data_IF_862806021121
#
_entry.id   IF_862806021121
#
_cell.length_a   1.000
_cell.length_b   1.000
_cell.length_c   1.000
_cell.angle_alpha   90.00
_cell.angle_beta   90.00
_cell.angle_gamma   90.00
#
_symmetry.space_group_name_H-M   'P 1'
#
loop_
_entity.id
_entity.type
_entity.pdbx_description
1 polymer ?
#
# COMPACT_ATOMS: atom_id res chain seq x y z
N UNK A 1 35.29 40.25 -67.28
CA UNK A 1 35.21 38.65 -66.98
C UNK A 1 35.02 38.78 -65.59
N UNK A 2 35.35 39.68 -64.98
CA UNK A 2 35.63 39.64 -63.19
C UNK A 2 34.76 39.29 -62.16
N UNK A 3 33.46 39.78 -62.87
CA UNK A 3 31.50 39.67 -61.86
C UNK A 3 31.18 37.94 -61.49
N UNK A 4 30.89 37.44 -62.80
CA UNK A 4 30.49 35.95 -62.59
C UNK A 4 31.71 34.80 -61.21
N UNK A 5 32.98 34.92 -61.52
CA UNK A 5 33.32 34.36 -60.58
C UNK A 5 33.47 34.63 -59.01
N UNK A 6 33.01 35.57 -58.07
CA UNK A 6 32.36 36.10 -57.33
C UNK A 6 30.94 35.25 -57.04
N UNK A 7 29.86 35.56 -57.82
CA UNK A 7 28.74 34.92 -57.88
C UNK A 7 28.71 32.82 -58.04
N UNK A 8 29.61 32.68 -58.38
CA UNK A 8 30.26 31.26 -58.25
C UNK A 8 30.28 31.35 -56.68
N UNK A 9 31.66 31.84 -56.37
CA UNK A 9 32.28 31.28 -55.21
C UNK A 9 31.38 31.55 -53.97
N UNK A 10 30.62 32.49 -53.99
CA UNK A 10 29.42 33.25 -53.24
C UNK A 10 28.68 32.00 -52.89
N UNK A 11 27.88 31.60 -53.79
CA UNK A 11 26.68 30.10 -54.00
C UNK A 11 27.73 28.88 -53.65
N UNK A 12 29.12 28.57 -54.26
CA UNK A 12 29.51 27.31 -53.48
C UNK A 12 29.68 27.70 -52.20
N UNK A 13 30.01 28.90 -51.19
CA UNK A 13 29.87 29.02 -49.64
C UNK A 13 29.00 28.68 -48.71
N UNK A 14 28.03 29.37 -49.60
CA UNK A 14 26.55 29.20 -49.19
C UNK A 14 26.06 27.31 -49.46
N UNK A 15 26.41 26.54 -49.91
CA UNK A 15 26.55 24.86 -50.13
C UNK A 15 27.33 24.47 -48.72
N UNK A 16 28.10 24.94 -48.93
CA UNK A 16 29.29 24.39 -47.36
C UNK A 16 28.62 24.68 -45.94
N UNK A 17 27.52 25.89 -45.48
CA UNK A 17 27.11 25.54 -44.42
C UNK A 17 25.52 24.63 -44.16
N UNK A 18 26.17 23.11 -43.82
CA UNK A 18 24.75 22.34 -43.09
C UNK A 18 24.74 22.71 -42.07
N UNK A 19 23.64 23.22 -41.29
CA UNK A 19 22.79 23.27 -40.43
C UNK A 19 22.56 22.34 -39.90
N UNK A 20 22.70 21.37 -39.09
CA UNK A 20 22.22 20.52 -38.09
C UNK A 20 20.91 21.10 -37.31
N UNK A 21 19.40 20.89 -37.58
CA UNK A 21 18.44 21.26 -37.34
C UNK A 21 18.06 20.38 -36.40
N UNK A 22 18.18 20.38 -35.07
CA UNK A 22 17.15 19.47 -33.95
C UNK A 22 15.84 19.56 -34.12
N UNK A 23 15.04 18.35 -34.56
CA UNK A 23 13.48 18.58 -34.62
C UNK A 23 13.07 17.97 -33.37
N UNK A 24 13.47 18.65 -31.74
CA UNK A 24 12.79 18.69 -30.85
C UNK A 24 11.37 19.48 -31.04
N UNK A 25 10.30 18.68 -30.32
CA UNK A 25 8.95 18.80 -30.16
C UNK A 25 8.65 19.91 -28.47
N UNK A 26 8.84 21.13 -29.59
CA UNK A 26 8.12 22.16 -28.08
C UNK A 26 6.62 22.22 -28.29
N UNK A 27 5.83 21.89 -27.31
CA UNK A 27 4.49 22.46 -27.24
C UNK A 27 4.19 23.61 -25.86
N UNK A 28 3.67 24.77 -26.39
CA UNK A 28 3.74 26.05 -25.71
C UNK A 28 5.00 26.55 -25.18
N UNK A 29 6.44 25.83 -25.59
CA UNK A 29 7.38 26.34 -25.47
C UNK A 29 8.65 26.39 -26.72
N UNK A 30 8.91 27.74 -26.67
CA UNK A 30 10.25 28.07 -27.62
C UNK A 30 11.35 27.64 -27.38
N UNK A 31 11.67 26.87 -26.18
CA UNK A 31 13.07 26.30 -25.96
C UNK A 31 13.00 25.13 -25.06
N UNK A 32 12.20 24.04 -25.23
CA UNK A 32 11.99 22.52 -25.61
C UNK A 32 13.77 22.45 -24.65
N UNK A 33 13.75 21.87 -23.46
CA UNK A 33 14.71 20.94 -22.48
C UNK A 33 15.43 20.43 -23.62
N UNK A 34 17.09 20.41 -23.51
CA UNK A 34 18.02 20.06 -24.31
C UNK A 34 18.04 18.36 -24.59
N UNK A 35 17.51 17.96 -23.48
CA UNK A 35 17.38 16.19 -23.37
C UNK A 35 16.07 15.77 -23.87
N UNK A 36 15.09 16.53 -23.96
CA UNK A 36 13.57 16.43 -24.49
C UNK A 36 13.63 16.22 -25.66
N UNK A 37 13.04 15.30 -26.29
CA UNK A 37 12.26 15.01 -28.04
C UNK A 37 11.19 15.32 -27.75
N UNK A 38 10.04 15.64 -26.70
CA UNK A 38 8.70 16.35 -26.72
C UNK A 38 8.93 17.28 -25.15
N UNK A 39 8.71 18.13 -25.10
CA UNK A 39 8.75 19.33 -23.95
C UNK A 39 7.14 19.88 -24.27
N UNK A 40 6.53 19.72 -22.96
CA UNK A 40 5.19 20.37 -22.93
C UNK A 40 5.23 21.62 -21.55
N UNK A 41 5.09 22.53 -21.96
CA UNK A 41 4.89 23.69 -21.07
C UNK A 41 3.48 24.46 -21.39
N UNK A 42 2.79 24.15 -19.91
CA UNK A 42 1.43 25.04 -19.41
C UNK A 42 0.90 25.19 -18.26
N UNK A 43 0.36 26.16 -18.31
CA UNK A 43 0.54 26.47 -16.63
C UNK A 43 -1.13 26.09 -15.89
N UNK A 44 -1.96 25.97 -17.02
CA UNK A 44 -3.04 25.63 -16.47
C UNK A 44 -4.17 24.33 -17.44
N UNK A 45 -3.27 23.87 -18.33
CA UNK A 45 -3.41 22.41 -19.54
C UNK A 45 -2.66 21.50 -18.77
N UNK A 46 -3.12 20.43 -19.47
CA UNK A 46 -2.55 18.69 -19.23
C UNK A 46 -2.01 18.51 -20.77
N UNK A 47 -1.89 16.97 -20.42
CA UNK A 47 -1.87 15.74 -21.67
C UNK A 47 -3.03 15.06 -21.83
N UNK A 48 -3.45 14.81 -22.61
CA UNK A 48 -4.35 13.41 -22.76
C UNK A 48 -3.72 12.88 -23.38
N UNK A 49 -3.23 11.44 -22.59
CA UNK A 49 -2.53 10.56 -23.41
C UNK A 49 -4.21 9.62 -23.98
N UNK A 50 -3.05 8.75 -25.16
CA UNK A 50 -4.27 7.98 -25.75
C UNK A 50 -5.24 7.20 -25.20
N UNK A 51 -6.63 7.66 -25.02
CA UNK A 51 -7.71 6.45 -23.93
C UNK A 51 -7.92 5.54 -24.92
N UNK A 52 -7.60 4.40 -24.08
CA UNK A 52 -7.98 3.15 -24.51
C UNK A 52 -8.36 2.19 -24.28
N UNK A 53 -9.81 1.69 -24.81
CA UNK A 53 -10.69 0.23 -24.10
C UNK A 53 -9.60 -1.15 -24.21
N UNK A 54 -8.91 -1.48 -23.42
CA UNK A 54 -8.41 -2.38 -23.01
C UNK A 54 -9.50 -4.18 -22.31
N UNK A 55 -9.58 -5.07 -22.86
CA UNK A 55 -9.96 -6.02 -22.59
C UNK A 55 -9.65 -7.16 -21.64
N UNK A 56 -8.44 -6.48 -21.48
CA UNK A 56 -7.97 -7.46 -19.69
C UNK A 56 -6.08 -7.13 -20.07
N UNK A 57 -5.48 -7.27 -18.65
CA UNK A 57 -4.25 -6.87 -18.72
C UNK A 57 -3.18 -7.35 -19.87
N UNK A 58 -3.47 -8.61 -20.11
CA UNK A 58 -3.02 -9.45 -21.18
C UNK A 58 -3.67 -9.20 -22.74
N UNK A 59 -4.27 -8.05 -22.69
CA UNK A 59 -4.81 -7.67 -24.19
C UNK A 59 -3.61 -7.02 -25.38
N UNK A 60 -3.03 -7.58 -25.85
CA UNK A 60 -2.16 -7.43 -26.97
C UNK A 60 -2.69 -7.08 -28.36
N UNK A 61 -4.03 -6.81 -28.87
CA UNK A 61 -4.47 -7.15 -29.88
C UNK A 61 -5.64 -5.38 -30.12
N UNK A 62 -5.14 -4.78 -29.14
CA UNK A 62 -6.47 -3.13 -29.37
C UNK A 62 -5.25 -2.64 -30.39
N UNK A 63 -3.76 -2.93 -29.42
CA UNK A 63 -2.44 -2.31 -29.69
C UNK A 63 -1.86 -3.29 -30.23
N UNK A 64 -1.82 -3.86 -31.24
CA UNK A 64 -0.83 -5.03 -32.24
C UNK A 64 0.72 -4.13 -31.53
N UNK A 65 1.38 -5.23 -31.05
CA UNK A 65 2.56 -5.24 -30.76
C UNK A 65 3.32 -3.85 -29.98
N UNK A 66 2.45 -3.39 -28.83
CA UNK A 66 2.76 -2.55 -28.01
C UNK A 66 4.45 -2.95 -27.45
N UNK A 67 5.32 -1.96 -27.41
CA UNK A 67 6.29 -1.93 -26.80
C UNK A 67 6.47 -1.53 -25.39
N UNK A 68 7.59 -1.60 -25.07
CA UNK A 68 7.94 -1.37 -23.66
C UNK A 68 7.99 0.08 -23.23
N UNK A 69 7.26 0.27 -21.78
CA UNK A 69 6.92 1.43 -21.67
C UNK A 69 5.96 2.15 -22.15
N UNK A 70 5.11 1.69 -23.53
CA UNK A 70 3.97 2.32 -23.62
C UNK A 70 3.03 2.50 -22.74
N UNK A 71 2.31 3.80 -22.89
CA UNK A 71 1.74 4.55 -21.64
C UNK A 71 0.22 4.87 -22.00
N UNK A 72 -0.77 4.56 -21.61
CA UNK A 72 -1.90 4.96 -21.96
C UNK A 72 -2.99 5.12 -20.54
N UNK A 73 -4.08 5.79 -20.96
CA UNK A 73 -5.34 5.68 -20.17
C UNK A 73 -5.81 4.68 -20.26
N UNK A 74 -6.49 3.29 -19.85
CA UNK A 74 -7.67 2.99 -20.26
C UNK A 74 -8.96 3.33 -19.70
N UNK A 75 -9.71 3.54 -20.71
CA UNK A 75 -11.47 3.74 -20.49
C UNK A 75 -11.91 2.50 -20.08
N UNK A 76 -11.52 1.20 -19.96
CA UNK A 76 -12.60 0.12 -19.74
C UNK A 76 -12.98 -0.37 -18.26
N UNK A 77 -13.65 -1.30 -17.92
CA UNK A 77 -13.80 -2.25 -16.91
C UNK A 77 -14.50 -3.49 -17.40
N UNK A 78 -13.26 -4.14 -17.55
CA UNK A 78 -13.46 -5.42 -17.93
C UNK A 78 -12.50 -6.60 -17.67
N UNK A 79 -13.06 -7.74 -16.88
CA UNK A 79 -11.83 -8.59 -16.55
C UNK A 79 -10.90 -8.11 -15.30
N UNK A 80 -9.99 -8.33 -15.35
CA UNK A 80 -9.17 -7.48 -14.43
C UNK A 80 -8.45 -6.06 -14.88
N UNK A 81 -8.96 -5.43 -15.97
CA UNK A 81 -8.49 -4.01 -16.26
C UNK A 81 -10.26 -2.95 -15.64
N UNK A 82 -9.23 -1.89 -15.00
CA UNK A 82 -9.81 -0.48 -14.15
C UNK A 82 -9.79 0.38 -15.47
N UNK A 83 -10.70 1.60 -15.47
CA UNK A 83 -10.15 2.84 -15.73
C UNK A 83 -8.87 3.19 -14.94
N UNK A 84 -7.80 3.89 -15.44
CA UNK A 84 -6.88 4.37 -15.13
C UNK A 84 -5.49 4.37 -15.99
N UNK A 85 -4.35 4.89 -15.78
CA UNK A 85 -3.12 4.77 -16.52
C UNK A 85 -2.55 3.61 -16.58
N UNK A 86 -2.37 3.24 -17.36
CA UNK A 86 -1.21 1.60 -18.00
C UNK A 86 -0.32 1.95 -18.55
N UNK A 87 0.82 0.96 -18.75
CA UNK A 87 2.11 1.09 -19.50
C UNK A 87 2.36 -0.61 -19.62
N UNK A 88 2.77 -0.58 -20.83
CA UNK A 88 2.89 -2.02 -21.17
C UNK A 88 4.40 -2.49 -20.80
N UNK A 89 4.54 -3.58 -20.16
CA UNK A 89 5.84 -4.35 -19.51
C UNK A 89 6.01 -5.31 -19.31
N UNK A 90 6.59 -6.55 -19.75
CA UNK A 90 6.88 -7.91 -19.71
C UNK A 90 5.72 -8.30 -20.13
N UNK A 91 4.91 -8.17 -21.13
CA UNK A 91 4.06 -9.01 -21.88
C UNK A 91 2.60 -8.36 -21.42
N UNK A 92 2.59 -7.51 -20.58
CA UNK A 92 0.94 -7.29 -20.42
C UNK A 92 1.03 -5.87 -19.76
N UNK A 93 -0.35 -4.88 -19.33
CA UNK A 93 -0.84 -3.77 -19.36
C UNK A 93 -0.55 -3.96 -17.64
N UNK A 94 0.22 -2.66 -17.09
CA UNK A 94 0.49 -2.82 -15.89
C UNK A 94 0.17 -1.28 -15.00
N UNK A 95 -1.14 -1.55 -14.50
CA UNK A 95 -1.83 -0.09 -13.88
C UNK A 95 -0.90 0.56 -13.11
N UNK A 96 -0.66 2.08 -13.61
CA UNK A 96 -0.19 2.57 -12.15
C UNK A 96 -0.81 3.10 -11.86
N UNK A 97 -1.03 2.35 -10.33
CA UNK A 97 -2.17 2.82 -9.24
C UNK A 97 -1.55 3.88 -8.14
N UNK A 98 -2.53 4.67 -7.78
CA UNK A 98 -2.42 5.23 -6.72
C UNK A 98 -2.80 4.32 -5.26
N UNK A 99 -1.36 4.05 -4.40
CA UNK A 99 -1.58 3.34 -3.51
C UNK A 99 -2.27 3.42 -2.34
N UNK A 100 -3.30 3.38 -2.17
CA UNK A 100 -4.25 2.99 -0.86
C UNK A 100 -3.77 2.58 0.64
N UNK A 101 -3.34 3.89 0.80
CA UNK A 101 -2.72 3.72 1.74
C UNK A 101 -3.61 3.40 3.25
N UNK A 102 -3.85 1.89 3.76
CA UNK A 102 -4.71 1.58 4.62
C UNK A 102 -3.94 1.34 5.85
N UNK A 103 -4.10 2.02 7.31
CA UNK A 103 -3.61 1.45 8.62
C UNK A 103 -4.45 2.29 9.77
N UNK A 104 -4.11 1.51 10.75
CA UNK A 104 -4.52 1.80 11.67
C UNK A 104 -3.71 1.39 13.44
N UNK A 105 -3.80 1.95 13.98
CA UNK A 105 -3.08 1.84 15.49
C UNK A 105 -4.20 2.19 16.88
N UNK A 106 -4.09 1.07 17.93
CA UNK A 106 -5.28 1.31 18.99
C UNK A 106 -3.98 0.76 19.94
N UNK A 107 -4.11 1.46 20.86
CA UNK A 107 -2.86 1.12 22.25
C UNK A 107 -3.63 1.43 23.17
N UNK A 108 -3.01 0.97 24.37
CA UNK A 108 -3.82 0.86 25.66
C UNK A 108 -2.72 2.33 26.07
N UNK A 109 -3.91 3.08 26.80
CA UNK A 109 -2.92 4.50 27.62
C UNK A 109 -3.00 3.97 28.85
N UNK A 110 -2.21 5.14 29.49
CA UNK A 110 -1.68 4.92 30.92
C UNK A 110 -3.51 4.85 31.44
N UNK A 111 -4.42 5.67 31.06
CA UNK A 111 -5.79 6.01 31.33
C UNK A 111 -6.77 4.70 31.84
N UNK A 112 -6.18 3.50 30.56
CA UNK A 112 -7.01 2.21 30.48
C UNK A 112 -6.54 1.23 31.62
N UNK A 113 -7.73 1.18 32.37
CA UNK A 113 -7.28 0.29 33.24
C UNK A 113 -6.77 -1.11 32.81
N UNK A 114 -5.89 -1.37 34.06
CA UNK A 114 -5.20 -3.12 33.59
C UNK A 114 -6.10 -3.95 33.46
N UNK A 115 -6.12 -5.17 32.44
CA UNK A 115 -7.01 -5.91 32.00
C UNK A 115 -6.75 -7.42 32.38
N UNK A 116 -7.01 -8.24 33.35
CA UNK A 116 -7.00 -9.64 33.37
C UNK A 116 -7.58 -10.30 32.70
N UNK A 117 -6.54 -11.77 32.32
CA UNK A 117 -6.91 -12.19 30.93
C UNK A 117 -8.24 -12.76 31.52
N UNK A 118 -8.87 -13.13 30.17
CA UNK A 118 -10.36 -13.54 29.65
C UNK A 118 -10.66 -14.44 28.36
N UNK A 119 -10.43 -15.88 28.29
CA UNK A 119 -10.61 -16.54 27.34
C UNK A 119 -11.74 -16.10 26.14
N UNK A 120 -13.36 -15.40 26.97
CA UNK A 120 -14.22 -15.59 26.12
C UNK A 120 -13.94 -13.29 25.61
N UNK A 121 -13.22 -12.99 26.30
CA UNK A 121 -13.45 -11.20 25.81
C UNK A 121 -11.79 -11.11 25.27
N UNK A 122 -11.93 -10.39 24.04
CA UNK A 122 -11.32 -9.34 23.54
C UNK A 122 -10.17 -8.65 24.23
N UNK A 123 -8.63 -8.33 23.96
CA UNK A 123 -7.72 -7.48 24.47
C UNK A 123 -8.61 -5.97 24.32
N UNK A 124 -8.56 -5.09 25.21
CA UNK A 124 -9.21 -3.72 25.58
C UNK A 124 -7.57 -2.80 25.19
N UNK A 125 -7.73 -2.69 23.91
CA UNK A 125 -7.14 -0.94 24.05
C UNK A 125 -7.17 0.22 24.81
N UNK A 126 -8.46 0.24 23.74
CA UNK A 126 -9.32 1.43 25.02
C UNK A 126 -8.94 3.09 24.05
N UNK A 127 -7.69 3.09 23.49
CA UNK A 127 -7.88 4.08 22.72
C UNK A 127 -7.26 4.00 21.21
N UNK A 128 -7.75 4.89 20.50
CA UNK A 128 -7.33 4.84 19.21
C UNK A 128 -6.00 6.04 18.64
N UNK A 129 -5.37 5.90 17.92
CA UNK A 129 -4.14 6.80 17.54
C UNK A 129 -4.40 7.24 16.12
N UNK A 130 -4.59 6.44 15.46
CA UNK A 130 -4.44 7.00 13.96
C UNK A 130 -5.47 5.48 13.35
N UNK A 131 -6.26 5.98 12.24
CA UNK A 131 -6.63 5.30 11.27
C UNK A 131 -7.23 5.88 9.64
N UNK A 132 -6.63 5.31 8.91
CA UNK A 132 -7.00 5.47 7.31
C UNK A 132 -7.71 4.47 6.60
N UNK A 133 -8.71 4.32 5.84
CA UNK A 133 -9.29 3.70 5.34
C UNK A 133 -9.52 2.12 6.11
N UNK A 134 -9.70 1.95 7.47
CA UNK A 134 -10.07 1.20 8.29
C UNK A 134 -10.92 1.62 9.49
N UNK A 135 -11.92 0.96 9.81
CA UNK A 135 -13.06 1.35 11.13
C UNK A 135 -12.03 0.88 12.22
N UNK A 136 -12.15 1.85 13.39
CA UNK A 136 -11.75 0.68 14.43
C UNK A 136 -12.62 1.35 15.08
N UNK A 137 -12.40 0.17 16.81
CA UNK A 137 -13.00 0.13 18.02
C UNK A 137 -11.88 0.63 18.84
N UNK A 138 -11.85 0.40 20.36
CA UNK A 138 -10.92 -0.22 21.58
C UNK A 138 -10.45 -1.41 21.47
N UNK A 139 -10.92 -2.24 20.51
CA UNK A 139 -10.23 -4.14 20.83
C UNK A 139 -10.42 -4.00 19.29
N UNK A 140 -10.64 -3.58 18.36
CA UNK A 140 -10.38 -4.24 16.85
C UNK A 140 -10.52 -2.82 15.73
N UNK A 141 -9.90 -4.00 14.55
CA UNK A 141 -9.75 -3.17 13.40
C UNK A 141 -10.74 -3.89 12.60
N UNK A 142 -11.93 -3.13 11.91
CA UNK A 142 -13.13 -3.69 10.79
C UNK A 142 -12.38 -2.98 9.26
N UNK A 143 -12.32 -4.40 8.76
CA UNK A 143 -11.81 -4.01 7.18
C UNK A 143 -12.75 -3.63 6.00
N UNK A 144 -12.10 -2.52 5.45
CA UNK A 144 -13.45 -1.73 4.83
C UNK A 144 -13.48 -2.16 3.06
N UNK A 145 -11.56 -2.90 2.44
CA UNK A 145 -11.14 -2.67 1.62
C UNK A 145 -10.78 -4.22 1.36
N UNK A 146 -11.03 -5.22 1.19
CA UNK A 146 -10.43 -6.38 0.90
C UNK A 146 -9.08 -6.23 0.61
N UNK A 147 -7.87 -7.26 0.91
CA UNK A 147 -6.66 -7.34 0.75
C UNK A 147 -5.88 -8.31 1.52
N UNK A 148 -4.63 -7.92 1.18
CA UNK A 148 -3.63 -8.41 2.03
C UNK A 148 -3.25 -7.45 2.89
N UNK A 149 -3.09 -7.76 4.47
CA UNK A 149 -2.76 -6.98 5.35
C UNK A 149 -1.80 -7.54 6.25
N UNK A 150 -0.64 -6.64 7.18
CA UNK A 150 0.40 -6.61 7.78
C UNK A 150 -0.67 -6.86 9.26
N UNK A 151 -0.71 -7.15 10.11
CA UNK A 151 -1.11 -7.06 11.62
C UNK A 151 0.42 -7.37 12.24
N UNK A 152 0.74 -6.20 13.77
CA UNK A 152 1.39 -6.49 14.72
C UNK A 152 0.43 -6.34 15.69
N UNK A 153 0.87 -7.34 16.81
CA UNK A 153 0.89 -6.89 18.08
C UNK A 153 1.96 -6.68 19.13
N UNK A 154 1.77 -5.65 20.44
CA UNK A 154 2.96 -5.73 21.67
C UNK A 154 2.22 -5.88 22.89
N UNK A 155 2.24 -6.86 23.18
CA UNK A 155 1.75 -6.63 24.69
C UNK A 155 2.46 -7.20 25.70
N UNK A 156 2.56 -6.40 26.86
CA UNK A 156 2.94 -6.84 27.86
C UNK A 156 2.30 -7.41 29.25
N UNK A 157 2.56 -8.18 29.67
CA UNK A 157 1.79 -9.21 30.83
C UNK A 157 2.64 -8.54 32.40
N UNK A 158 1.80 -8.60 33.57
CA UNK A 158 2.05 -8.86 34.60
C UNK A 158 1.45 -10.06 35.26
N UNK A 159 2.16 -10.58 35.97
CA UNK A 159 1.41 -11.65 36.99
C UNK A 159 1.59 -11.32 38.18
N UNK A 160 0.38 -11.70 38.85
CA UNK A 160 0.67 -10.72 40.43
C UNK A 160 0.41 -11.56 41.28
N UNK A 161 0.31 -13.10 40.91
CA UNK A 161 0.15 -14.41 42.15
C UNK A 161 -0.23 -15.66 41.14
N UNK A 162 0.09 -16.71 42.30
CA UNK A 162 -0.30 -18.12 41.57
C UNK A 162 1.27 -18.98 41.08
N UNK A 163 0.90 -19.97 40.61
CA UNK A 163 2.34 -21.01 40.05
C UNK A 163 2.77 -20.44 38.57
N UNK A 164 3.76 -20.74 37.81
CA UNK A 164 3.46 -20.32 36.54
C UNK A 164 2.25 -21.15 35.50
N UNK A 165 2.42 -20.23 34.53
CA UNK A 165 1.42 -20.47 33.85
C UNK A 165 1.40 -20.59 32.05
N UNK A 166 1.03 -21.86 31.22
CA UNK A 166 1.58 -21.48 30.40
C UNK A 166 0.34 -20.97 29.53
N UNK A 167 0.12 -19.79 28.53
CA UNK A 167 -0.29 -19.41 28.25
C UNK A 167 0.12 -18.73 26.77
N UNK A 168 -1.54 -17.94 25.76
CA UNK A 168 -0.31 -17.58 24.56
C UNK A 168 -1.78 -16.76 24.48
N UNK A 169 -1.63 -16.18 22.78
CA UNK A 169 -2.65 -14.98 22.56
C UNK A 169 -2.38 -15.34 20.98
N UNK A 170 -4.20 -15.00 20.15
CA UNK A 170 -4.15 -15.68 19.00
C UNK A 170 -4.76 -14.29 18.14
N UNK A 171 -5.59 -14.17 17.10
CA UNK A 171 -6.19 -13.57 16.36
C UNK A 171 -7.05 -13.95 15.62
N UNK A 172 -8.69 -13.41 15.67
CA UNK A 172 -9.90 -13.63 15.05
C UNK A 172 -10.21 -13.11 14.33
N UNK A 173 -11.13 -12.93 13.15
CA UNK A 173 -11.63 -12.83 12.32
C UNK A 173 -12.52 -11.86 12.50
N UNK A 174 -13.75 -12.31 13.69
CA UNK A 174 -14.22 -12.08 14.14
C UNK A 174 -14.63 -11.64 16.21
N UNK A 175 -16.01 -11.75 16.82
CA UNK A 175 -16.05 -11.45 17.85
C UNK A 175 -16.02 -12.73 18.60
N UNK A 176 -16.54 -14.10 18.08
CA UNK A 176 -15.98 -15.08 18.59
C UNK A 176 -15.04 -15.71 18.53
N UNK A 177 -14.35 -16.10 19.58
CA UNK A 177 -12.90 -16.90 20.00
C UNK A 177 -12.82 -17.94 19.02
N UNK A 178 -13.52 -18.29 18.70
CA UNK A 178 -13.67 -19.86 17.89
C UNK A 178 -12.85 -19.38 16.12
N UNK A 179 -13.37 -18.34 16.40
CA UNK A 179 -12.87 -18.18 14.97
C UNK A 179 -11.48 -17.39 14.74
N UNK A 180 -10.64 -18.29 15.03
CA UNK A 180 -8.92 -18.36 14.99
C UNK A 180 -8.33 -18.05 13.66
N UNK A 181 -7.88 -17.07 13.12
CA UNK A 181 -6.28 -17.13 12.54
C UNK A 181 -5.45 -17.97 12.50
N UNK A 182 -5.89 -18.94 11.86
CA UNK A 182 -4.47 -20.10 11.90
C UNK A 182 -2.92 -19.84 12.11
N UNK A 183 -2.33 -20.22 12.16
CA UNK A 183 -0.77 -19.96 12.67
C UNK A 183 -0.58 -18.54 13.18
N UNK A 184 -1.50 -17.70 13.87
CA UNK A 184 -1.49 -16.66 14.71
C UNK A 184 -1.68 -16.48 15.91
N UNK A 185 -0.99 -17.95 16.58
CA UNK A 185 -1.02 -18.13 18.13
C UNK A 185 0.66 -18.01 18.39
N UNK A 186 0.55 -17.10 19.48
CA UNK A 186 1.91 -17.10 19.89
C UNK A 186 2.38 -18.02 21.90
N UNK A 187 2.74 -18.81 21.94
CA UNK A 187 2.79 -19.45 23.22
C UNK A 187 3.81 -18.67 24.14
N UNK A 188 3.60 -18.58 25.62
CA UNK A 188 4.46 -18.25 26.56
C UNK A 188 4.49 -19.45 27.52
N UNK A 189 5.56 -19.22 28.44
CA UNK A 189 5.24 -19.92 29.89
C UNK A 189 5.37 -18.56 30.88
N UNK A 190 4.93 -18.20 32.21
CA UNK A 190 4.95 -16.75 32.49
C UNK A 190 5.03 -17.28 34.17
N UNK A 191 6.44 -17.26 35.02
CA UNK A 191 6.78 -17.51 36.11
C UNK A 191 6.01 -16.74 37.33
N UNK A 192 6.04 -16.97 38.40
CA UNK A 192 5.62 -15.84 39.40
C UNK A 192 6.06 -14.73 39.84
N UNK A 193 5.21 -13.71 39.72
CA UNK A 193 5.65 -12.15 40.01
C UNK A 193 6.52 -12.14 38.64
N UNK A 194 6.22 -12.07 37.22
CA UNK A 194 7.05 -11.69 36.43
C UNK A 194 6.00 -10.66 35.45
N UNK A 195 7.07 -9.77 34.96
CA UNK A 195 6.76 -9.04 33.36
C UNK A 195 7.16 -9.93 31.94
N UNK A 196 6.73 -10.08 31.53
CA UNK A 196 6.77 -10.11 29.82
C UNK A 196 6.22 -9.72 28.84
N UNK A 197 6.98 -9.39 27.77
CA UNK A 197 6.05 -8.75 26.50
C UNK A 197 6.14 -10.26 24.85
N UNK A 198 5.19 -9.86 24.79
CA UNK A 198 4.42 -10.84 24.02
C UNK A 198 4.35 -10.20 22.53
N UNK A 199 5.25 -9.98 21.53
CA UNK A 199 4.89 -9.94 20.13
C UNK A 199 3.98 -10.53 18.75
N UNK A 200 3.68 -10.11 17.77
CA UNK A 200 3.69 -11.03 17.00
C UNK A 200 3.78 -10.15 15.70
N UNK A 201 3.77 -10.74 14.16
CA UNK A 201 3.77 -10.14 13.06
C UNK A 201 3.34 -10.76 12.22
N UNK A 202 1.93 -11.10 11.53
CA UNK A 202 1.27 -11.64 10.64
C UNK A 202 0.54 -11.09 9.42
N UNK A 203 1.26 -11.48 8.14
CA UNK A 203 0.32 -11.06 7.17
C UNK A 203 -0.82 -12.17 6.46
N UNK A 204 -2.22 -11.83 7.09
CA UNK A 204 -3.35 -12.20 6.55
C UNK A 204 -4.43 -11.94 5.39
N UNK A 205 -5.27 -12.46 4.83
CA UNK A 205 -6.17 -12.13 3.38
C UNK A 205 -7.48 -11.67 4.51
N UNK A 206 -7.94 -10.39 4.09
CA UNK A 206 -9.38 -9.83 4.87
C UNK A 206 -10.14 -9.83 3.92
N UNK A 207 -11.28 -9.95 4.22
CA UNK A 207 -12.42 -9.44 3.39
C UNK A 207 -13.10 -8.38 4.33
N UNK A 208 -14.07 -7.35 3.18
CA UNK A 208 -14.97 -6.35 3.84
C UNK A 208 -15.88 -6.95 5.04
N UNK A 209 -15.87 -6.16 5.99
CA UNK A 209 -16.57 -6.17 7.41
C UNK A 209 -15.87 -7.24 7.98
N UNK A 210 -14.75 -8.19 7.62
CA UNK A 210 -13.71 -8.80 8.89
C UNK A 210 -13.66 -7.95 10.02
N UNK A 211 -13.25 -8.49 10.88
CA UNK A 211 -12.79 -7.68 12.37
C UNK A 211 -11.32 -8.39 12.72
N UNK A 212 -10.36 -7.44 13.26
CA UNK A 212 -9.50 -8.06 13.86
C UNK A 212 -9.33 -7.44 15.19
N UNK A 213 -9.39 -8.74 15.90
CA UNK A 213 -9.55 -8.90 17.47
C UNK A 213 -8.00 -9.68 17.55
N UNK A 214 -7.79 -9.23 19.13
CA UNK A 214 -6.43 -10.26 19.91
C UNK A 214 -7.61 -11.12 21.28
N UNK A 215 -7.23 -12.26 20.99
CA UNK A 215 -7.58 -12.90 21.71
C UNK A 215 -6.35 -13.56 23.21
N UNK A 216 -6.88 -13.55 24.45
CA UNK A 216 -5.81 -14.82 25.10
C UNK A 216 -6.47 -16.55 25.25
N UNK A 217 -5.91 -16.87 25.29
CA UNK A 217 -6.16 -18.64 25.08
C UNK A 217 -7.07 -18.92 26.07
N UNK A 218 -6.54 -18.46 27.80
CA UNK A 218 -7.29 -18.88 28.81
C UNK A 218 -7.69 -17.94 29.41
N UNK A 219 -8.41 -17.96 30.49
CA UNK A 219 -8.99 -17.15 31.26
C UNK A 219 -7.81 -17.17 33.05
N UNK A 220 -7.56 -16.14 33.14
CA UNK A 220 -6.67 -15.86 34.27
C UNK A 220 -6.86 -14.51 35.17
N UNK A 221 -7.42 -14.26 36.62
CA UNK A 221 -7.21 -13.40 37.25
C UNK A 221 -6.08 -12.75 37.61
N UNK A 222 -5.16 -13.60 37.43
CA UNK A 222 -3.83 -13.83 38.49
C UNK A 222 -3.02 -13.00 37.76
N UNK A 223 -3.56 -12.94 36.06
CA UNK A 223 -2.22 -12.74 35.15
C UNK A 223 -3.01 -11.14 34.27
N UNK A 224 -2.37 -10.23 33.74
CA UNK A 224 -3.03 -8.58 33.46
C UNK A 224 -2.04 -8.27 32.37
N UNK A 225 -2.81 -7.86 31.23
CA UNK A 225 -2.08 -6.86 30.22
C UNK A 225 -2.11 -5.39 31.28
N UNK A 226 -0.79 -4.43 31.04
CA UNK A 226 -0.44 -3.93 32.08
C UNK A 226 -1.02 -2.50 31.05
N UNK A 227 -1.07 -1.43 32.04
CA UNK A 227 -2.10 -0.30 31.15
C UNK A 227 -0.67 0.14 30.70
N UNK A 228 -0.66 1.56 29.62
CA UNK A 228 0.44 1.94 28.54
C UNK A 228 1.73 1.24 28.15
N UNK A 229 0.68 -0.42 27.70
CA UNK A 229 1.75 -1.37 27.28
C UNK A 229 1.27 -2.13 26.36
N UNK A 230 0.46 -2.29 25.85
CA UNK A 230 -0.36 -3.08 24.41
C UNK A 230 -0.68 -1.97 23.71
N UNK A 231 -0.47 -2.68 21.93
CA UNK A 231 -0.61 -1.99 20.81
C UNK A 231 -1.29 -2.97 19.97
N UNK A 232 -1.98 -2.72 18.94
CA UNK A 232 -2.60 -3.24 17.85
C UNK A 232 -2.47 -2.80 16.43
N UNK A 233 -1.60 -3.27 15.82
CA UNK A 233 -1.60 -2.24 14.53
C UNK A 233 -2.13 -2.91 12.96
N UNK A 234 -2.35 -2.12 12.17
CA UNK A 234 -2.81 -3.11 11.07
C UNK A 234 -2.57 -2.05 10.14
N UNK A 235 -1.27 -2.34 8.42
CA UNK A 235 -1.43 -1.95 7.64
C UNK A 235 -1.85 -2.59 6.16
N UNK A 236 -2.12 -2.07 5.22
CA UNK A 236 -2.75 -2.96 3.92
C UNK A 236 -1.34 -3.15 3.21
N UNK A 237 -0.92 -4.52 2.89
CA UNK A 237 -0.17 -4.46 1.85
C UNK A 237 0.07 -4.63 0.74
N UNK A 238 -1.72 -4.93 0.34
CA UNK A 238 -2.13 -4.97 -1.43
C UNK A 238 -3.90 -5.33 -1.27
N UNK A 239 -4.44 -4.15 -1.80
CA UNK A 239 -5.79 -4.72 -1.88
C UNK A 239 -5.88 -5.32 -3.02
N UNK A 240 -7.11 -6.10 -2.92
CA UNK A 240 -7.67 -7.13 -3.98
C UNK A 240 -8.71 -6.22 -4.57
N UNK A 241 -9.17 -6.18 -5.93
CA UNK A 241 -9.56 -5.50 -6.26
C UNK A 241 -10.70 -6.45 -7.51
#
# INVERSE_FOLDING_TARGET
MCSTSISKLLLSLLLFFSFVVNAQVGIGTINPHTSSILDIESTNSGVLLPRIGLTSTSDNSTITNPEASLLIYNTSTVNDVTPGFYFWQNGKWNKISTDTKIFGDIYKSSASAVQALDASSPISFGSIAICEGVLSDSNHFEIVTPGYYRVTYSISLLKTAGSPINLGFYLTKSSDPADKIEGSFVHTQLDEFRNINISMNKIIYLDTNEKIFLYPDISNGSVAVMSNAATLNIELIKSVN
#
